data_IF_696456963466
#
_entry.id   IF_696456963466
#
_cell.length_a   1.000
_cell.length_b   1.000
_cell.length_c   1.000
_cell.angle_alpha   90.00
_cell.angle_beta   90.00
_cell.angle_gamma   90.00
#
_symmetry.space_group_name_H-M   'P 1'
#
loop_
_entity.id
_entity.type
_entity.pdbx_description
1 polymer ?
#
# COMPACT_ATOMS: atom_id res chain seq x y z
N UNK A 1 40.62 -2.01 -20.28
CA UNK A 1 39.09 -2.16 -20.67
C UNK A 1 38.48 -2.82 -19.35
N UNK A 2 37.71 -1.93 -18.83
CA UNK A 2 37.12 -2.13 -17.17
C UNK A 2 35.86 -3.03 -17.92
N UNK A 3 35.49 -4.05 -17.46
CA UNK A 3 34.20 -4.38 -17.84
C UNK A 3 33.51 -4.06 -16.38
N UNK A 4 32.31 -3.32 -17.28
CA UNK A 4 30.64 -2.98 -16.54
C UNK A 4 30.13 -3.84 -16.18
N UNK A 5 30.06 -3.99 -14.90
CA UNK A 5 28.77 -4.73 -13.63
C UNK A 5 27.87 -4.37 -13.89
N UNK A 6 26.84 -5.48 -14.19
CA UNK A 6 25.57 -4.84 -14.00
C UNK A 6 25.37 -4.22 -13.57
N UNK A 7 24.35 -2.91 -13.87
CA UNK A 7 23.44 -2.24 -12.52
C UNK A 7 22.67 -3.43 -11.44
N UNK A 8 22.88 -3.69 -10.52
CA UNK A 8 21.55 -4.19 -9.49
C UNK A 8 20.70 -2.97 -9.49
N UNK A 9 19.40 -3.58 -9.32
CA UNK A 9 18.52 -2.69 -9.53
C UNK A 9 17.77 -2.36 -8.12
N UNK A 10 17.06 -1.37 -7.57
CA UNK A 10 16.50 -1.35 -6.46
C UNK A 10 15.91 -2.68 -5.52
N UNK A 11 16.29 -3.09 -4.55
CA UNK A 11 15.67 -4.64 -3.66
C UNK A 11 13.95 -3.92 -3.35
N UNK A 12 13.76 -5.28 -4.17
CA UNK A 12 11.90 -5.19 -4.12
C UNK A 12 12.33 -6.57 -2.61
N UNK A 13 11.10 -6.52 -2.11
CA UNK A 13 10.92 -7.78 -1.11
C UNK A 13 11.32 -9.18 -2.32
N UNK A 14 10.93 -9.19 -3.08
CA UNK A 14 10.68 -10.04 -4.11
C UNK A 14 12.04 -10.43 -4.50
N UNK A 15 13.35 -9.59 -4.91
CA UNK A 15 14.37 -10.01 -5.02
C UNK A 15 15.42 -10.58 -3.76
N UNK A 16 14.88 -10.41 -2.82
CA UNK A 16 15.72 -10.86 -1.82
C UNK A 16 14.31 -12.64 -1.42
N UNK A 17 13.83 -12.86 -1.28
CA UNK A 17 13.20 -14.15 -1.73
C UNK A 17 14.38 -14.81 -2.87
N UNK A 18 14.33 -14.47 -3.62
CA UNK A 18 15.12 -14.95 -4.98
C UNK A 18 16.32 -15.08 -4.67
N UNK A 19 17.08 -14.29 -4.18
CA UNK A 19 18.43 -14.89 -3.53
C UNK A 19 18.40 -15.76 -2.83
N UNK A 20 17.58 -16.18 -2.03
CA UNK A 20 17.75 -17.21 -1.24
C UNK A 20 17.61 -18.59 -2.16
N UNK A 21 17.06 -18.46 -2.98
CA UNK A 21 16.85 -19.86 -3.87
C UNK A 21 17.48 -19.88 -4.54
N UNK A 22 18.77 -19.13 -5.24
CA UNK A 22 19.89 -19.26 -5.98
C UNK A 22 21.32 -19.60 -4.79
N UNK A 23 21.29 -19.65 -3.86
CA UNK A 23 22.33 -19.80 -2.93
C UNK A 23 22.43 -21.60 -2.56
N UNK A 24 21.27 -22.41 -2.65
CA UNK A 24 21.27 -23.51 -2.47
C UNK A 24 21.14 -24.37 -3.39
N UNK A 25 22.05 -25.57 -3.26
CA UNK A 25 22.96 -25.77 -4.59
C UNK A 25 21.44 -26.59 -5.05
N UNK A 26 21.89 -26.46 -6.22
CA UNK A 26 20.72 -27.00 -7.29
C UNK A 26 20.66 -28.58 -7.48
N UNK A 27 21.16 -29.38 -7.18
CA UNK A 27 21.62 -30.67 -7.37
C UNK A 27 20.61 -31.57 -6.58
N UNK A 28 19.93 -30.89 -5.07
CA UNK A 28 19.02 -31.50 -4.39
C UNK A 28 17.52 -31.67 -4.56
N UNK A 29 16.84 -30.90 -5.60
CA UNK A 29 15.55 -30.60 -5.62
C UNK A 29 14.92 -30.97 -7.21
N UNK A 30 15.46 -31.10 -7.81
CA UNK A 30 15.43 -31.41 -9.49
C UNK A 30 13.91 -32.50 -9.66
N UNK A 31 13.18 -32.99 -8.69
CA UNK A 31 12.38 -33.48 -8.96
C UNK A 31 10.82 -33.17 -7.58
N UNK A 32 11.58 -32.02 -6.72
CA UNK A 32 10.85 -31.76 -5.49
C UNK A 32 9.73 -30.56 -5.50
N UNK A 33 8.35 -30.88 -5.43
CA UNK A 33 7.53 -29.52 -5.82
C UNK A 33 7.62 -28.97 -4.25
N UNK A 34 7.41 -27.83 -4.02
CA UNK A 34 6.61 -27.28 -2.30
C UNK A 34 5.33 -26.63 -2.61
N UNK A 35 4.53 -26.92 -1.50
CA UNK A 35 3.76 -26.04 -0.83
C UNK A 35 3.34 -24.55 -0.51
N UNK A 36 3.06 -23.48 -0.47
CA UNK A 36 3.71 -22.68 -0.47
C UNK A 36 2.34 -22.12 0.55
N UNK A 37 2.17 -21.66 2.13
CA UNK A 37 1.84 -20.65 2.26
C UNK A 37 2.39 -19.75 2.71
N UNK A 38 1.19 -18.98 2.20
CA UNK A 38 1.27 -16.82 2.64
C UNK A 38 0.32 -16.36 3.64
N UNK A 39 1.04 -15.30 4.13
CA UNK A 39 0.09 -14.59 5.21
C UNK A 39 0.26 -13.31 4.69
N UNK A 40 -0.78 -12.45 4.20
CA UNK A 40 -0.82 -10.83 3.75
C UNK A 40 -0.06 -10.73 2.69
N UNK A 41 1.00 -9.39 2.81
CA UNK A 41 2.00 -9.25 1.58
C UNK A 41 2.72 -10.64 1.30
N UNK A 42 3.24 -11.43 1.97
CA UNK A 42 3.84 -12.57 2.17
C UNK A 42 2.65 -13.53 0.46
N UNK A 43 1.78 -12.98 0.34
CA UNK A 43 0.74 -13.67 -0.84
C UNK A 43 1.46 -12.57 -2.22
N UNK A 44 1.96 -11.40 -1.79
CA UNK A 44 2.18 -11.09 -3.32
C UNK A 44 3.79 -10.82 -3.64
N UNK A 45 4.37 -11.76 -2.49
CA UNK A 45 6.01 -11.96 -2.83
C UNK A 45 5.58 -13.67 -3.44
N UNK A 46 4.52 -14.60 -2.84
CA UNK A 46 4.19 -15.77 -3.69
C UNK A 46 3.86 -15.56 -4.91
N UNK A 47 2.79 -15.25 -4.74
CA UNK A 47 2.47 -14.38 -6.44
C UNK A 47 3.36 -13.86 -7.40
N UNK A 48 4.52 -12.87 -7.07
CA UNK A 48 5.48 -12.92 -8.03
C UNK A 48 6.85 -14.02 -8.15
N UNK A 49 6.68 -14.45 -7.04
CA UNK A 49 7.79 -16.08 -7.33
C UNK A 49 7.23 -17.13 -7.84
N UNK A 50 5.87 -16.99 -8.08
CA UNK A 50 5.24 -18.10 -9.19
C UNK A 50 5.17 -18.20 -10.21
N UNK A 51 5.23 -16.45 -10.47
CA UNK A 51 5.13 -15.68 -11.75
C UNK A 51 6.73 -15.81 -12.46
N UNK A 52 7.55 -15.50 -11.74
CA UNK A 52 9.23 -15.74 -12.23
C UNK A 52 9.37 -16.53 -12.60
N UNK A 53 9.18 -18.23 -11.79
CA UNK A 53 9.31 -19.21 -11.23
C UNK A 53 8.53 -20.32 -12.81
N UNK A 54 7.63 -19.59 -13.08
CA UNK A 54 6.11 -20.16 -14.44
C UNK A 54 5.84 -21.40 -13.79
N UNK A 55 5.17 -21.42 -12.57
CA UNK A 55 4.44 -22.24 -11.59
C UNK A 55 5.74 -23.58 -11.65
N UNK A 56 7.13 -23.70 -11.67
CA UNK A 56 8.20 -24.35 -11.56
C UNK A 56 7.93 -24.45 -10.20
N UNK A 57 8.39 -26.01 -9.57
CA UNK A 57 9.05 -26.34 -8.20
C UNK A 57 7.51 -26.19 -7.10
N UNK A 58 6.35 -25.65 -7.81
CA UNK A 58 5.39 -25.40 -6.97
C UNK A 58 4.46 -26.31 -7.35
N UNK A 59 3.98 -27.19 -5.73
CA UNK A 59 2.74 -28.45 -5.80
C UNK A 59 1.27 -27.53 -5.79
N UNK A 60 1.70 -25.96 -5.02
CA UNK A 60 0.32 -25.02 -4.86
C UNK A 60 0.94 -23.88 -3.84
N UNK A 61 0.01 -23.06 -4.38
CA UNK A 61 0.41 -21.77 -3.53
C UNK A 61 -1.20 -21.34 -2.87
N UNK A 62 -1.25 -21.38 -0.99
CA UNK A 62 -2.75 -20.80 -0.59
C UNK A 62 -1.79 -19.04 0.24
N UNK A 63 -3.15 -18.51 -0.55
CA UNK A 63 -3.17 -17.27 -0.14
C UNK A 63 -3.85 -16.71 1.03
N UNK A 64 -3.24 -16.85 2.17
CA UNK A 64 -4.47 -16.27 3.36
C UNK A 64 -4.11 -14.65 3.59
N UNK A 65 -5.05 -13.87 3.75
CA UNK A 65 -5.67 -12.43 3.89
C UNK A 65 -4.57 -11.52 3.21
N UNK A 66 -4.59 -11.77 1.75
CA UNK A 66 -3.54 -11.22 0.83
C UNK A 66 -3.88 -9.73 0.67
N UNK A 67 -3.55 -8.48 0.49
CA UNK A 67 -3.67 -7.54 0.13
C UNK A 67 -3.60 -7.46 -1.74
N UNK A 68 -4.06 -8.29 -2.48
CA UNK A 68 -4.47 -9.25 -3.89
C UNK A 68 -3.87 -7.64 -4.61
N UNK A 69 -5.01 -6.26 -4.40
CA UNK A 69 -4.83 -4.88 -5.54
C UNK A 69 -4.72 -3.72 -4.39
N UNK A 70 -3.48 -4.33 -3.42
CA UNK A 70 -3.69 -2.86 -2.47
C UNK A 70 -4.74 -2.99 -1.41
N UNK A 71 -4.39 -1.40 -0.35
CA UNK A 71 -5.56 -1.76 0.71
C UNK A 71 -5.27 0.33 0.38
N UNK A 72 -6.46 1.13 0.90
CA UNK A 72 -6.60 2.42 1.19
C UNK A 72 -6.29 2.78 2.79
N UNK A 73 -5.72 1.43 3.13
CA UNK A 73 -5.49 1.76 4.71
C UNK A 73 -4.32 2.16 4.92
N UNK A 74 -3.35 2.23 3.61
CA UNK A 74 -1.99 2.49 3.33
C UNK A 74 -1.81 4.07 3.25
N UNK A 75 -3.07 4.59 2.37
CA UNK A 75 -2.98 6.47 2.45
C UNK A 75 -3.43 6.63 3.89
N UNK A 76 -4.32 6.10 4.26
CA UNK A 76 -4.89 7.09 5.69
C UNK A 76 -3.72 6.86 6.74
N UNK A 77 -2.95 5.68 6.74
CA UNK A 77 -1.35 5.38 7.27
C UNK A 77 -0.63 6.60 7.45
N UNK A 78 -0.60 6.71 5.53
CA UNK A 78 0.55 8.05 5.48
C UNK A 78 -0.14 9.14 5.96
N UNK A 79 -1.28 9.75 6.07
CA UNK A 79 -1.99 10.88 6.62
C UNK A 79 -1.83 11.36 8.08
N UNK A 80 -2.12 9.88 8.69
CA UNK A 80 -2.85 9.81 9.86
C UNK A 80 -2.15 9.26 11.10
N UNK A 81 -1.23 8.07 10.53
CA UNK A 81 -0.47 6.97 11.31
C UNK A 81 -1.81 5.69 11.40
N UNK A 82 -1.35 4.97 12.15
CA UNK A 82 -1.81 3.75 12.89
C UNK A 82 -2.98 3.78 13.70
N UNK A 83 -3.48 5.43 14.36
CA UNK A 83 -4.24 5.53 15.09
C UNK A 83 -5.78 5.35 15.08
N UNK A 84 -6.43 4.96 15.22
CA UNK A 84 -8.17 4.75 15.26
C UNK A 84 -8.49 3.93 14.12
N UNK A 85 -7.54 2.95 14.02
CA UNK A 85 -8.03 1.45 13.66
C UNK A 85 -8.34 0.79 14.32
N UNK A 86 -9.81 1.03 14.60
CA UNK A 86 -10.84 0.10 15.73
C UNK A 86 -10.39 -1.42 15.85
N UNK A 87 -10.18 -1.81 17.01
CA UNK A 87 -9.95 -3.44 17.27
C UNK A 87 -9.23 -3.59 18.19
N UNK A 88 -9.37 -4.09 19.80
CA UNK A 88 -8.44 -4.27 20.95
C UNK A 88 -7.03 -4.54 20.65
N UNK A 89 -6.31 -5.00 19.37
CA UNK A 89 -4.89 -5.40 19.02
C UNK A 89 -4.49 -4.14 18.40
N UNK A 90 -5.22 -2.77 17.77
CA UNK A 90 -4.40 -1.80 16.63
C UNK A 90 -3.16 -1.49 17.14
N UNK A 91 -3.05 -1.25 18.86
CA UNK A 91 -2.08 -1.07 19.66
C UNK A 91 -0.83 -2.01 19.47
N UNK A 92 -0.40 -2.99 19.08
CA UNK A 92 0.56 -3.50 19.14
C UNK A 92 1.27 -3.40 17.35
N UNK A 93 0.17 -2.89 16.17
CA UNK A 93 0.88 -2.84 15.15
C UNK A 93 1.18 -0.86 15.22
N UNK A 94 0.68 -0.44 16.03
CA UNK A 94 0.96 0.90 16.09
C UNK A 94 2.14 1.29 17.06
N UNK A 95 2.50 0.34 17.78
CA UNK A 95 3.20 0.53 18.77
C UNK A 95 4.98 0.47 18.05
N UNK A 96 4.79 -0.56 16.36
CA UNK A 96 6.13 -0.87 15.47
C UNK A 96 6.20 0.25 15.05
N UNK A 97 4.84 0.79 14.20
CA UNK A 97 4.94 1.56 13.01
C UNK A 97 5.26 2.98 13.29
N UNK A 98 4.35 3.69 14.71
CA UNK A 98 4.15 4.76 15.08
C UNK A 98 2.75 5.53 15.01
N UNK A 99 2.10 5.84 16.25
CA UNK A 99 0.81 6.18 16.27
C UNK A 99 0.53 7.87 15.44
N UNK A 100 1.32 7.75 14.57
CA UNK A 100 1.34 9.13 13.78
C UNK A 100 2.22 9.44 12.56
N UNK A 101 1.32 10.19 11.63
CA UNK A 101 2.03 10.01 9.99
C UNK A 101 3.57 10.62 10.02
N UNK A 102 4.20 11.23 10.83
CA UNK A 102 5.19 12.40 10.96
C UNK A 102 6.36 11.10 11.65
N UNK A 103 5.63 9.98 11.99
CA UNK A 103 6.96 8.72 12.32
C UNK A 103 6.68 7.54 11.15
N UNK A 104 5.58 7.36 10.43
CA UNK A 104 5.45 6.55 9.73
C UNK A 104 5.81 7.15 8.10
N UNK A 105 5.47 8.03 7.78
CA UNK A 105 5.84 8.43 6.15
C UNK A 105 7.21 8.41 5.27
N UNK A 106 8.10 8.80 6.65
CA UNK A 106 9.32 8.77 6.23
C UNK A 106 9.84 7.33 5.89
N UNK A 107 9.18 5.86 6.71
CA UNK A 107 9.56 4.48 6.53
C UNK A 107 8.71 4.03 5.51
N UNK A 108 7.52 4.43 5.43
CA UNK A 108 6.95 4.23 3.91
C UNK A 108 7.11 4.62 3.02
N UNK A 109 7.23 5.59 2.63
CA UNK A 109 7.60 6.32 1.41
C UNK A 109 9.36 5.68 1.40
N UNK A 110 10.17 5.58 1.82
CA UNK A 110 11.69 4.85 1.49
C UNK A 110 11.65 3.50 1.53
N UNK A 111 10.33 2.64 1.21
CA UNK A 111 10.26 1.06 1.20
C UNK A 111 9.27 0.68 -0.01
N UNK A 112 10.21 0.41 -1.36
CA UNK A 112 9.49 -0.16 -1.99
C UNK A 112 8.51 -1.34 -1.97
N UNK A 113 8.36 -2.14 -0.93
CA UNK A 113 7.66 -3.22 -0.38
C UNK A 113 6.50 -2.62 0.56
N UNK A 114 6.63 -1.63 0.81
CA UNK A 114 5.30 -0.75 2.05
C UNK A 114 4.50 -0.37 0.97
N UNK A 115 5.11 0.66 -0.06
CA UNK A 115 4.70 1.21 -0.95
C UNK A 115 3.97 0.21 -2.25
N UNK A 116 4.07 -0.76 -2.29
CA UNK A 116 3.43 -1.99 -2.82
C UNK A 116 1.90 -2.51 -2.73
N UNK A 117 1.76 -1.65 -0.99
CA UNK A 117 0.31 -2.39 -0.67
C UNK A 117 -0.37 -1.07 -0.66
N UNK A 118 -0.09 0.35 -1.45
CA UNK A 118 -0.96 1.43 -2.37
C UNK A 118 -1.74 0.46 -2.90
N UNK A 119 -3.05 1.08 -3.35
CA UNK A 119 -4.63 0.52 -4.09
C UNK A 119 -3.65 0.43 -5.55
N UNK A 120 -3.88 -1.10 -6.21
CA UNK A 120 -3.16 -0.63 -7.41
C UNK A 120 -4.08 -0.05 -8.45
N UNK A 121 -3.77 -0.13 -9.54
CA UNK A 121 -4.70 0.68 -10.66
C UNK A 121 -6.12 -0.25 -11.12
N UNK A 122 -5.74 -1.50 -10.65
CA UNK A 122 -7.17 -2.75 -11.00
C UNK A 122 -7.85 -2.61 -9.57
N UNK A 123 -7.65 -1.94 -8.48
CA UNK A 123 -8.11 -1.60 -7.36
C UNK A 123 -9.69 -1.42 -7.69
N UNK A 124 -10.43 -2.34 -7.51
CA UNK A 124 -12.18 -1.70 -7.49
C UNK A 124 -12.75 -1.92 -6.26
N UNK A 125 -13.71 -0.86 -5.78
CA UNK A 125 -14.18 -0.01 -4.75
C UNK A 125 -15.63 -1.09 -4.81
N UNK A 126 -16.37 -2.10 -4.18
CA UNK A 126 -17.54 -2.98 -4.31
C UNK A 126 -18.96 -2.30 -4.36
N UNK A 127 -19.01 -1.40 -3.46
CA UNK A 127 -20.19 -1.16 -3.14
C UNK A 127 -20.45 0.03 -4.16
N UNK A 128 -19.63 0.59 -5.06
CA UNK A 128 -20.12 1.45 -6.03
C UNK A 128 -19.34 0.51 -7.51
N UNK A 129 -19.07 0.14 -7.60
CA UNK A 129 -18.29 -0.52 -8.89
C UNK A 129 -17.09 0.22 -9.34
N UNK A 130 -16.71 1.12 -8.53
CA UNK A 130 -15.54 2.28 -9.27
C UNK A 130 -14.16 1.60 -8.89
N UNK A 131 -12.98 2.20 -9.61
CA UNK A 131 -11.98 2.03 -9.15
C UNK A 131 -11.47 3.07 -8.57
N UNK A 132 -12.76 4.38 -7.95
CA UNK A 132 -12.00 5.19 -7.44
C UNK A 132 -12.04 5.08 -5.91
N UNK A 133 -11.39 4.92 -5.56
CA UNK A 133 -11.23 4.57 -4.08
C UNK A 133 -10.86 5.84 -2.58
N UNK A 134 -10.31 6.97 -3.42
CA UNK A 134 -10.13 8.44 -2.56
C UNK A 134 -11.43 8.96 -3.29
N UNK A 135 -12.13 9.74 -2.11
CA UNK A 135 -13.06 10.66 -2.01
C UNK A 135 -13.54 12.31 -1.43
N UNK A 136 -14.43 12.86 -1.83
CA UNK A 136 -14.26 14.35 -1.39
C UNK A 136 -15.64 13.92 -0.92
N UNK A 137 -16.25 14.58 0.00
CA UNK A 137 -17.22 14.58 0.19
C UNK A 137 -17.78 15.77 1.61
N UNK A 138 -18.82 16.01 1.81
CA UNK A 138 -19.11 17.27 3.13
C UNK A 138 -19.75 16.04 4.10
N UNK A 139 -19.10 17.00 5.78
CA UNK A 139 -19.44 15.96 6.38
C UNK A 139 -20.83 15.76 6.74
N UNK A 140 -21.91 16.90 6.47
CA UNK A 140 -23.04 16.66 6.63
C UNK A 140 -23.89 15.46 5.65
N UNK A 141 -22.86 14.97 4.64
CA UNK A 141 -23.65 14.55 4.00
C UNK A 141 -22.54 13.99 2.81
N UNK A 142 -22.11 12.53 3.67
CA UNK A 142 -21.40 11.87 3.33
C UNK A 142 -21.62 10.94 1.92
N UNK A 143 -22.39 10.94 1.42
CA UNK A 143 -23.18 10.15 0.06
C UNK A 143 -22.75 11.01 -0.56
N UNK A 144 -22.69 12.16 -0.63
CA UNK A 144 -22.94 13.33 -2.02
C UNK A 144 -21.62 13.49 -2.27
N UNK A 145 -21.20 12.16 -3.32
CA UNK A 145 -19.32 12.62 -3.37
C UNK A 145 -19.12 13.87 -4.38
N UNK A 146 -18.53 15.12 -4.31
CA UNK A 146 -17.86 15.96 -4.46
C UNK A 146 -17.35 15.87 -5.89
N UNK A 147 -16.29 14.90 -5.35
CA UNK A 147 -14.88 14.69 -6.58
C UNK A 147 -14.44 12.89 -5.71
N UNK A 148 -13.35 12.39 -6.77
CA UNK A 148 -13.37 11.03 -6.21
C UNK A 148 -12.00 11.05 -6.72
N UNK A 149 -11.22 10.18 -6.68
CA UNK A 149 -10.05 9.98 -7.21
C UNK A 149 -9.49 8.76 -7.19
N UNK A 150 -8.66 7.56 -8.31
CA UNK A 150 -8.47 6.70 -8.23
C UNK A 150 -6.83 6.96 -8.39
N UNK A 151 -5.93 5.49 -8.49
CA UNK A 151 -4.73 5.41 -8.24
C UNK A 151 -3.50 6.15 -9.51
N UNK A 152 -4.37 6.33 -10.48
CA UNK A 152 -3.85 6.92 -11.78
C UNK A 152 -3.65 8.04 -11.42
N UNK A 153 -4.61 8.90 -11.05
CA UNK A 153 -4.70 10.11 -10.39
C UNK A 153 -3.75 10.71 -9.38
N UNK A 154 -3.56 9.70 -8.38
CA UNK A 154 -1.87 9.80 -7.73
C UNK A 154 -0.81 10.39 -8.20
N UNK A 155 -0.64 9.11 -9.31
CA UNK A 155 0.35 9.10 -9.80
C UNK A 155 0.64 9.82 -10.81
N UNK A 156 -0.11 10.88 -11.37
CA UNK A 156 -0.13 11.89 -12.17
C UNK A 156 0.14 13.01 -12.08
N UNK A 157 -0.43 13.44 -10.54
CA UNK A 157 -0.49 14.47 -10.27
C UNK A 157 0.33 14.54 -8.83
N UNK A 158 1.42 14.35 -8.82
CA UNK A 158 2.57 13.69 -7.36
C UNK A 158 2.57 14.74 -6.43
N UNK A 159 2.34 16.51 -7.00
CA UNK A 159 2.31 17.22 -6.15
C UNK A 159 1.10 17.41 -5.62
N UNK A 160 -0.08 17.11 -5.96
CA UNK A 160 -1.33 17.42 -5.77
C UNK A 160 -1.94 17.09 -4.29
N UNK A 161 -2.51 18.12 -3.36
CA UNK A 161 -2.33 17.57 -1.96
C UNK A 161 -3.21 16.30 -1.44
N UNK A 162 -4.09 15.83 -2.74
CA UNK A 162 -4.20 14.37 -2.55
C UNK A 162 -3.50 13.37 -2.80
N UNK A 163 -1.91 13.90 -2.82
CA UNK A 163 -0.98 12.68 -3.35
C UNK A 163 -0.70 12.45 -2.29
N UNK A 164 0.14 11.08 -2.77
CA UNK A 164 1.42 10.85 -1.02
C UNK A 164 1.80 11.58 -0.53
N UNK A 165 2.91 12.33 -1.41
CA UNK A 165 3.98 13.32 -1.00
C UNK A 165 3.58 14.75 -1.79
N UNK A 166 2.33 15.54 -1.18
CA UNK A 166 1.88 16.71 -1.72
C UNK A 166 2.59 17.76 -1.20
N UNK A 167 2.87 18.70 -2.25
CA UNK A 167 3.33 20.13 -1.96
C UNK A 167 3.21 20.69 -0.43
N UNK A 168 3.71 21.41 0.18
CA UNK A 168 3.23 21.84 1.26
C UNK A 168 3.10 23.37 1.97
N UNK A 169 2.53 23.86 1.93
CA UNK A 169 2.35 25.70 1.72
C UNK A 169 2.28 26.11 2.99
N UNK A 170 2.98 27.15 3.43
CA UNK A 170 2.75 28.14 4.36
C UNK A 170 1.39 29.06 4.35
N UNK A 171 1.40 29.68 5.33
CA UNK A 171 0.19 30.96 5.64
C UNK A 171 0.29 32.06 4.31
N UNK A 172 1.55 32.14 3.81
CA UNK A 172 1.83 33.26 2.66
C UNK A 172 1.53 32.79 1.70
N UNK A 173 1.67 31.38 1.39
CA UNK A 173 1.44 30.47 -0.06
C UNK A 173 2.70 30.20 -1.05
N UNK A 174 4.06 30.28 0.17
CA UNK A 174 5.37 29.79 0.17
C UNK A 174 5.40 28.49 0.71
N UNK A 175 6.18 27.78 -0.62
CA UNK A 175 6.42 26.75 -0.57
C UNK A 175 7.39 25.95 0.38
N UNK A 176 7.13 25.35 0.92
CA UNK A 176 7.75 24.91 2.49
C UNK A 176 8.98 23.36 1.98
N UNK A 177 10.11 23.81 1.49
CA UNK A 177 10.89 23.57 1.08
C UNK A 177 12.35 23.62 2.18
N UNK A 178 12.36 22.78 3.07
CA UNK A 178 13.68 22.83 3.80
C UNK A 178 15.12 22.54 2.85
N UNK A 179 15.94 23.16 2.31
CA UNK A 179 17.38 23.21 1.88
C UNK A 179 17.88 22.86 3.30
N UNK A 180 18.61 21.70 3.35
CA UNK A 180 19.26 20.95 3.81
C UNK A 180 20.29 20.65 3.56
N UNK A 181 21.79 20.69 4.25
CA UNK A 181 22.59 20.03 4.25
C UNK A 181 22.66 18.72 4.36
N UNK A 182 22.77 18.15 3.63
CA UNK A 182 23.15 16.28 3.84
C UNK A 182 24.06 15.77 4.83
N UNK A 183 24.11 15.36 5.53
CA UNK A 183 24.92 14.76 7.04
C UNK A 183 25.92 13.17 5.77
N UNK A 184 26.34 13.57 5.03
CA UNK A 184 26.94 12.87 3.72
C UNK A 184 28.70 12.98 3.88
N UNK A 185 29.09 13.78 4.44
CA UNK A 185 30.42 14.24 4.35
C UNK A 185 30.88 15.07 3.22
N UNK A 186 29.91 15.26 1.89
CA UNK A 186 30.28 15.47 0.64
C UNK A 186 29.86 17.24 0.84
N UNK A 187 29.19 17.32 1.85
CA UNK A 187 28.99 19.33 2.04
C UNK A 187 27.66 19.73 0.87
N UNK A 188 27.09 18.86 0.53
CA UNK A 188 25.83 19.14 -0.60
C UNK A 188 24.46 19.80 0.12
N UNK A 189 24.09 20.96 -0.90
CA UNK A 189 22.89 21.29 -0.42
C UNK A 189 21.76 20.27 -1.27
N UNK A 190 20.63 20.20 -0.38
CA UNK A 190 19.43 19.69 -1.65
C UNK A 190 18.17 19.96 -0.63
N UNK A 191 17.50 20.09 -1.42
CA UNK A 191 16.27 20.57 -1.49
C UNK A 191 15.29 19.35 -0.66
N UNK A 192 15.88 18.85 0.58
CA UNK A 192 15.28 17.67 1.70
C UNK A 192 13.72 17.82 1.99
N UNK A 193 12.71 16.95 1.55
CA UNK A 193 11.63 17.25 2.09
C UNK A 193 11.94 16.20 3.67
N UNK A 194 11.41 16.86 5.03
CA UNK A 194 11.52 16.25 6.16
C UNK A 194 10.86 15.13 6.16
N UNK A 195 9.62 15.28 6.01
CA UNK A 195 8.72 13.91 5.83
C UNK A 195 9.16 12.79 5.10
N UNK A 196 10.27 12.78 4.20
CA UNK A 196 11.00 11.36 4.17
C UNK A 196 12.09 11.25 4.35
N UNK A 197 12.81 12.17 4.44
CA UNK A 197 14.20 12.01 5.12
C UNK A 197 14.60 13.27 6.09
N UNK A 198 14.15 12.92 7.16
CA UNK A 198 13.87 14.03 8.77
C UNK A 198 15.21 13.60 8.90
N UNK A 199 16.43 13.36 8.87
CA UNK A 199 18.01 13.16 9.30
C UNK A 199 18.80 13.66 8.38
N UNK A 200 18.46 14.30 6.87
CA UNK A 200 19.14 14.31 5.96
C UNK A 200 20.45 13.32 5.49
N UNK A 201 19.97 12.12 6.23
CA UNK A 201 20.95 11.10 5.98
C UNK A 201 21.17 10.55 4.10
N UNK A 202 22.01 10.51 3.58
CA UNK A 202 22.40 9.70 2.59
C UNK A 202 22.07 8.22 2.50
N UNK A 203 20.99 7.70 1.65
CA UNK A 203 20.65 6.24 1.42
C UNK A 203 21.97 5.31 2.07
N UNK A 204 22.07 4.36 2.55
CA UNK A 204 23.03 3.30 2.88
C UNK A 204 23.04 2.72 1.52
N UNK A 205 21.71 2.50 0.60
CA UNK A 205 21.84 1.98 -0.78
C UNK A 205 22.93 2.62 -2.11
N UNK A 206 23.91 1.72 -2.17
CA UNK A 206 24.72 2.63 -3.02
C UNK A 206 24.58 3.48 -3.98
N UNK A 207 23.41 2.66 -4.72
CA UNK A 207 22.83 3.13 -5.89
C UNK A 207 22.23 4.78 -5.95
N UNK A 208 21.44 4.93 -4.60
CA UNK A 208 20.71 6.05 -4.43
C UNK A 208 21.61 6.84 -3.70
N UNK A 209 23.11 7.09 -3.15
CA UNK A 209 23.55 7.69 -2.82
C UNK A 209 24.00 9.07 -3.15
N UNK A 210 23.84 9.03 -4.53
CA UNK A 210 24.11 9.99 -5.52
C UNK A 210 22.51 10.97 -6.24
N UNK A 211 21.63 10.25 -5.65
CA UNK A 211 20.16 10.77 -5.76
C UNK A 211 19.51 11.86 -5.08
N UNK A 212 19.14 12.67 -5.11
CA UNK A 212 18.22 13.63 -4.12
C UNK A 212 16.61 12.64 -3.72
N UNK A 213 16.54 13.52 -2.96
CA UNK A 213 15.19 12.32 -1.96
C UNK A 213 14.37 12.57 -3.31
N UNK A 214 13.79 13.68 -3.52
CA UNK A 214 12.65 13.67 -4.63
C UNK A 214 13.37 12.43 -5.86
N UNK A 215 14.18 11.95 -6.63
CA UNK A 215 14.43 11.54 -7.65
C UNK A 215 14.60 9.83 -6.88
N UNK A 216 15.03 9.88 -5.20
CA UNK A 216 15.02 8.21 -4.83
C UNK A 216 13.32 8.33 -4.65
N UNK A 217 12.54 9.04 -4.49
CA UNK A 217 11.17 8.57 -4.14
C UNK A 217 10.38 8.53 -5.68
N UNK A 218 10.40 9.19 -7.07
CA UNK A 218 10.10 9.03 -8.11
C UNK A 218 10.83 7.38 -8.37
N UNK A 219 12.15 7.16 -8.24
CA UNK A 219 12.37 6.08 -8.99
C UNK A 219 11.76 4.79 -8.30
N UNK A 220 11.51 5.18 -6.72
CA UNK A 220 10.92 4.00 -5.87
C UNK A 220 9.41 3.75 -6.54
N UNK A 221 8.78 5.08 -6.93
CA UNK A 221 7.20 5.08 -7.43
C UNK A 221 7.33 4.49 -8.78
N UNK A 222 8.25 4.57 -9.67
CA UNK A 222 7.96 4.13 -11.10
C UNK A 222 8.77 2.68 -10.96
N UNK A 223 9.31 1.51 -9.52
CA UNK A 223 9.98 0.47 -9.12
C UNK A 223 8.02 -0.43 -8.82
N UNK A 224 7.53 0.66 -7.78
CA UNK A 224 5.97 0.23 -7.37
C UNK A 224 5.30 -0.27 -8.70
N UNK A 225 5.01 0.62 -9.58
CA UNK A 225 3.97 0.85 -10.39
C UNK A 225 4.68 -0.21 -11.01
N UNK A 226 5.80 -0.50 -11.84
CA UNK A 226 6.25 -1.57 -12.57
C UNK A 226 6.15 -2.84 -11.87
N UNK A 227 6.15 -3.26 -10.79
CA UNK A 227 5.46 -4.14 -9.98
C UNK A 227 4.09 -4.56 -9.96
N UNK A 228 3.67 -3.77 -9.85
CA UNK A 228 1.89 -3.60 -9.82
C UNK A 228 1.53 -4.20 -11.05
N UNK A 229 1.86 -3.68 -12.40
CA UNK A 229 1.57 -3.90 -13.58
C UNK A 229 2.29 -5.06 -14.13
N UNK A 230 3.35 -5.81 -13.15
CA UNK A 230 4.03 -6.80 -13.97
C UNK A 230 2.97 -7.88 -13.26
N UNK A 231 2.27 -7.77 -12.02
CA UNK A 231 1.44 -8.90 -11.30
C UNK A 231 0.54 -8.96 -11.25
N UNK A 232 -0.47 -7.73 -11.84
CA UNK A 232 -1.82 -7.78 -11.84
C UNK A 232 -2.73 -8.58 -12.66
N UNK A 233 -3.79 -9.45 -11.85
CA UNK A 233 -4.33 -10.29 -12.20
C UNK A 233 -3.92 -11.73 -12.53
N UNK A 234 -2.87 -11.87 -11.97
CA UNK A 234 -1.96 -13.04 -12.11
C UNK A 234 -1.89 -13.94 -10.83
N UNK A 235 -2.57 -14.73 -11.16
CA UNK A 235 -2.26 -16.27 -10.18
C UNK A 235 -1.79 -17.90 -11.29
N UNK A 236 -1.12 -18.14 -10.36
CA UNK A 236 -0.56 -19.29 -11.47
C UNK A 236 -1.84 -20.65 -11.25
N UNK A 237 -2.04 -20.92 -12.58
CA UNK A 237 -3.08 -21.59 -13.00
C UNK A 237 -2.96 -22.70 -12.56
N UNK A 238 -4.15 -23.65 -11.90
CA UNK A 238 -4.06 -24.80 -11.44
C UNK A 238 -3.44 -25.34 -10.18
N UNK A 239 -2.77 -23.99 -9.40
CA UNK A 239 -2.12 -24.14 -8.76
C UNK A 239 -2.48 -23.31 -7.46
N UNK A 240 -3.17 -22.32 -7.61
CA UNK A 240 -3.70 -21.25 -6.21
C UNK A 240 -4.87 -21.27 -5.92
N UNK A 241 -4.76 -21.88 -4.34
CA UNK A 241 -6.04 -21.32 -3.43
C UNK A 241 -6.12 -19.91 -2.42
N UNK A 242 -7.24 -19.19 -2.15
CA UNK A 242 -6.99 -17.73 -1.83
C UNK A 242 -8.09 -17.76 -0.77
N UNK A 243 -7.60 -17.63 0.52
CA UNK A 243 -8.87 -17.18 1.66
C UNK A 243 -8.59 -15.68 2.09
N UNK A 244 -10.09 -15.03 2.57
CA UNK A 244 -9.93 -13.52 2.52
C UNK A 244 -10.92 -13.64 3.60
N UNK A 245 -10.78 -12.26 4.41
CA UNK A 245 -11.98 -11.70 5.14
C UNK A 245 -12.59 -11.02 4.79
N UNK A 246 -14.14 -11.57 4.83
CA UNK A 246 -15.26 -10.45 4.72
C UNK A 246 -15.99 -10.41 5.87
N UNK A 247 -15.81 -10.09 6.46
CA UNK A 247 -16.63 -9.68 7.79
C UNK A 247 -17.28 -7.95 8.17
N UNK A 248 -18.23 -7.98 8.42
CA UNK A 248 -18.60 -6.17 9.15
C UNK A 248 -18.17 -6.25 10.19
N UNK A 249 -17.74 -7.06 10.84
CA UNK A 249 -17.44 -6.66 12.43
C UNK A 249 -15.85 -5.66 12.52
N UNK A 250 -15.31 -6.74 11.77
CA UNK A 250 -13.65 -6.26 11.70
C UNK A 250 -13.64 -5.43 9.91
N UNK A 251 -14.08 -3.92 10.70
CA UNK A 251 -13.56 -3.24 9.46
C UNK A 251 -12.76 -2.86 8.94
N UNK A 252 -12.50 -2.42 7.83
CA UNK A 252 -11.42 -1.89 6.70
C UNK A 252 -11.36 -0.61 6.24
N UNK A 253 -11.06 0.07 5.53
CA UNK A 253 -11.25 0.88 4.37
C UNK A 253 -11.23 0.54 2.74
N UNK A 254 -12.17 0.20 2.51
CA UNK A 254 -12.66 -0.09 1.25
C UNK A 254 -12.75 1.12 0.22
N UNK A 255 -13.47 2.05 0.68
CA UNK A 255 -12.77 3.82 0.12
C UNK A 255 -12.30 4.20 1.27
N UNK A 256 -11.51 5.67 0.93
CA UNK A 256 -11.22 6.62 2.10
C UNK A 256 -12.34 7.53 1.52
N UNK A 257 -12.83 8.71 2.91
CA UNK A 257 -12.98 10.25 2.58
C UNK A 257 -12.43 10.94 3.24
N UNK A 258 -12.01 12.18 2.16
CA UNK A 258 -11.55 13.49 3.20
C UNK A 258 -12.71 14.14 3.04
N UNK A 259 -13.34 14.55 4.63
CA UNK A 259 -15.17 14.87 4.83
C UNK A 259 -14.18 16.54 5.12
N UNK A 260 -15.04 17.74 3.94
CA UNK A 260 -15.51 18.34 4.28
C UNK A 260 -16.07 19.52 6.20
N UNK A 261 -15.50 19.93 6.52
CA UNK A 261 -16.44 20.57 7.89
C UNK A 261 -17.21 21.89 7.30
N UNK A 262 -17.28 22.35 6.20
CA UNK A 262 -17.90 23.00 5.94
C UNK A 262 -18.61 22.75 4.23
N UNK A 263 -19.27 23.34 3.89
CA UNK A 263 -20.18 23.46 2.55
C UNK A 263 -18.94 23.18 1.06
N UNK A 264 -19.58 22.57 0.51
CA UNK A 264 -18.93 22.12 -1.42
C UNK A 264 -19.67 22.37 -2.03
N UNK A 265 -21.01 23.29 -1.88
CA UNK A 265 -21.84 23.21 -3.04
C UNK A 265 -21.60 24.48 -3.79
N UNK A 266 -20.69 25.61 -3.67
CA UNK A 266 -20.61 26.42 -4.19
C UNK A 266 -19.15 26.13 -4.69
N UNK A 267 -18.37 24.78 -4.51
CA UNK A 267 -17.03 24.39 -4.58
C UNK A 267 -16.86 23.40 -5.71
N UNK A 268 -16.27 24.08 -6.85
CA UNK A 268 -16.25 22.67 -8.44
C UNK A 268 -14.99 21.98 -7.92
N UNK A 269 -14.90 20.77 -8.96
CA UNK A 269 -14.00 19.70 -8.73
C UNK A 269 -12.59 20.20 -9.20
N UNK A 270 -12.41 21.60 -10.30
CA UNK A 270 -11.03 22.09 -10.38
C UNK A 270 -10.76 23.04 -9.54
N UNK A 271 -11.45 23.58 -8.59
CA UNK A 271 -10.97 24.78 -7.43
C UNK A 271 -10.21 23.29 -6.49
N UNK A 272 -10.74 22.55 -6.12
CA UNK A 272 -10.68 21.05 -5.29
C UNK A 272 -9.05 20.65 -6.13
N UNK A 273 -8.59 20.21 -7.16
CA UNK A 273 -7.71 19.81 -8.02
C UNK A 273 -6.64 20.81 -8.16
N UNK A 274 -7.01 21.97 -7.50
CA UNK A 274 -6.09 23.17 -7.78
C UNK A 274 -5.58 23.85 -6.70
N UNK A 275 -6.35 23.17 -5.49
CA UNK A 275 -6.19 24.10 -4.07
C UNK A 275 -4.95 22.98 -3.86
N UNK A 276 -4.53 24.24 -2.80
CA UNK A 276 -3.00 24.23 -1.86
C UNK A 276 -3.27 23.32 -0.38
N UNK A 277 -2.49 22.64 -0.20
CA UNK A 277 -2.15 22.13 1.15
C UNK A 277 -1.72 23.07 1.90
N UNK A 278 -2.27 23.26 2.80
CA UNK A 278 -1.60 24.50 4.18
C UNK A 278 -1.09 23.41 4.90
N UNK A 279 0.58 23.79 5.51
CA UNK A 279 0.84 23.39 6.86
C UNK A 279 -0.28 23.47 8.19
N UNK A 280 -0.28 22.61 8.65
CA UNK A 280 -1.50 22.52 10.23
C UNK A 280 -0.60 21.73 10.85
N UNK A 281 -0.57 21.68 12.16
CA UNK A 281 -0.42 20.52 13.33
C UNK A 281 -1.19 19.23 13.68
N UNK A 282 -2.30 19.70 12.71
CA UNK A 282 -3.65 18.53 12.85
C UNK A 282 -3.19 17.34 10.99
N UNK A 283 -2.09 18.13 10.49
CA UNK A 283 -2.39 17.21 9.03
C UNK A 283 -2.02 15.39 9.58
N UNK A 284 -0.86 15.58 10.18
CA UNK A 284 -0.44 14.44 10.75
C UNK A 284 -1.54 13.10 11.71
N UNK A 285 -2.38 13.77 11.87
CA UNK A 285 -3.99 13.20 12.74
C UNK A 285 -4.93 13.21 12.04
N UNK A 286 -4.97 13.06 10.44
CA UNK A 286 -5.59 13.19 9.70
C UNK A 286 -6.21 14.44 9.35
N UNK A 287 -6.19 15.60 9.60
CA UNK A 287 -6.75 16.70 9.05
C UNK A 287 -5.89 17.82 9.02
N UNK A 288 -6.87 17.99 7.65
CA UNK A 288 -6.02 19.10 6.68
C UNK A 288 -7.05 20.55 6.33
N UNK A 289 -5.91 21.33 5.84
CA UNK A 289 -6.40 22.38 5.37
C UNK A 289 -6.21 22.65 3.95
N UNK A 290 -7.28 23.20 3.32
CA UNK A 290 -7.02 23.44 1.75
C UNK A 290 -7.19 24.90 1.72
N UNK A 291 -6.10 25.66 0.52
CA UNK A 291 -6.61 27.02 0.52
C UNK A 291 -6.78 26.67 -1.24
N UNK A 292 -8.22 27.16 -1.71
CA UNK A 292 -8.41 27.10 -2.85
C UNK A 292 -7.85 28.28 -3.98
N UNK A 293 -8.23 28.26 -5.24
CA UNK A 293 -7.22 29.35 -5.75
C UNK A 293 -8.40 30.98 -5.67
N UNK A 294 -9.60 31.21 -5.02
CA UNK A 294 -10.01 32.34 -4.55
C UNK A 294 -9.70 32.63 -3.20
N UNK A 295 -8.59 32.03 -2.36
CA UNK A 295 -8.09 32.24 -0.97
C UNK A 295 -9.20 31.76 -0.29
N UNK A 296 -10.36 31.30 -0.02
CA UNK A 296 -11.33 30.61 1.16
C UNK A 296 -10.48 29.46 1.44
N UNK A 297 -10.92 28.63 2.39
CA UNK A 297 -9.81 27.75 3.27
C UNK A 297 -11.14 27.18 4.00
N UNK A 298 -10.79 25.40 3.82
CA UNK A 298 -11.62 24.26 4.03
C UNK A 298 -10.68 23.49 4.58
N UNK A 299 -11.27 22.87 5.76
CA UNK A 299 -10.96 21.91 6.40
C UNK A 299 -11.35 20.76 6.41
N UNK A 300 -11.06 19.72 6.59
CA UNK A 300 -11.20 18.49 6.13
C UNK A 300 -10.76 16.98 6.67
N UNK A 301 -11.20 16.36 7.48
CA UNK A 301 -10.63 14.95 8.04
C UNK A 301 -11.21 13.84 7.09
N UNK A 302 -10.05 12.99 7.60
CA UNK A 302 -10.59 11.43 7.12
C UNK A 302 -11.55 10.79 7.77
N UNK A 303 -12.15 10.02 6.99
CA UNK A 303 -13.70 9.21 7.34
C UNK A 303 -12.52 7.60 8.14
N UNK A 304 -13.85 6.80 8.97
CA UNK A 304 -13.29 6.17 9.49
C UNK A 304 -13.58 4.59 8.77
N UNK A 305 -12.87 3.74 9.29
CA UNK A 305 -12.92 2.36 8.48
C UNK A 305 -14.75 2.24 8.42
N UNK A 306 -15.44 1.87 7.36
CA UNK A 306 -16.61 1.39 7.51
C UNK A 306 -16.92 0.20 7.11
N UNK A 307 -16.28 -0.20 5.84
CA UNK A 307 -16.09 -1.60 4.67
C UNK A 307 -15.91 -2.61 5.72
N UNK A 308 -16.47 -3.90 5.08
CA UNK A 308 -15.95 -4.97 5.29
C UNK A 308 -14.55 -5.76 4.99
N UNK A 309 -14.21 -6.47 5.75
CA UNK A 309 -12.98 -7.08 5.69
C UNK A 309 -12.37 -7.60 7.10
N UNK A 310 -10.74 -7.77 7.34
CA UNK A 310 -10.51 -8.25 8.26
C UNK A 310 -9.60 -7.12 9.31
N UNK A 311 -9.81 -6.28 9.11
CA UNK A 311 -9.52 -4.93 10.24
C UNK A 311 -8.25 -4.43 9.37
N UNK A 312 -7.93 -4.79 8.26
CA UNK A 312 -6.80 -4.12 7.56
C UNK A 312 -6.57 -4.14 5.82
N UNK A 313 -6.93 -5.25 5.46
CA UNK A 313 -7.33 -5.61 4.06
C UNK A 313 -8.83 -5.50 3.60
N UNK A 314 -9.12 -4.66 3.00
CA UNK A 314 -11.07 -4.39 2.91
C UNK A 314 -11.56 -5.63 1.80
N UNK A 315 -12.99 -6.44 2.20
CA UNK A 315 -13.08 -7.49 0.80
C UNK A 315 -12.88 -7.19 -0.39
N UNK A 316 -13.13 -5.99 -0.89
CA UNK A 316 -12.45 -4.91 -1.81
C UNK A 316 -11.40 -5.86 -2.74
N UNK A 317 -10.16 -5.86 -2.15
CA UNK A 317 -9.00 -6.27 -2.11
C UNK A 317 -9.17 -7.52 -2.09
N UNK A 318 -9.65 -8.68 -1.13
CA UNK A 318 -9.35 -9.91 -0.69
C UNK A 318 -9.99 -10.53 -1.63
N UNK A 319 -11.43 -10.03 -2.25
CA UNK A 319 -11.88 -10.94 -3.14
C UNK A 319 -11.75 -10.77 -4.54
N UNK A 320 -10.25 -9.98 -5.03
CA UNK A 320 -9.85 -9.17 -6.06
C UNK A 320 -9.29 -10.34 -6.86
N UNK A 321 -8.90 -11.64 -6.80
CA UNK A 321 -8.59 -13.35 -7.47
C UNK A 321 -9.86 -13.29 -8.28
N UNK A 322 -11.10 -13.16 -7.83
CA UNK A 322 -11.89 -13.64 -7.91
C UNK A 322 -12.13 -13.63 -9.39
N UNK A 323 -12.30 -14.89 -10.50
CA UNK A 323 -12.38 -15.03 -11.35
C UNK A 323 -11.03 -14.86 -12.68
N UNK A 324 -10.00 -14.97 -11.64
CA UNK A 324 -8.69 -14.71 -11.92
C UNK A 324 -7.55 -16.01 -11.55
N UNK A 325 -8.56 -16.64 -10.54
CA UNK A 325 -7.54 -18.06 -10.26
C UNK A 325 -9.20 -19.11 -10.78
N UNK A 326 -8.32 -20.23 -10.87
CA UNK A 326 -9.06 -21.32 -10.94
C UNK A 326 -9.15 -22.25 -9.90
N UNK A 327 -8.48 -22.23 -8.65
CA UNK A 327 -8.40 -22.75 -7.46
C UNK A 327 -9.29 -22.27 -6.70
N UNK A 328 -9.40 -22.79 -5.39
CA UNK A 328 -10.69 -22.30 -4.32
C UNK A 328 -10.79 -21.00 -3.64
N UNK A 329 -11.57 -20.69 -2.94
CA UNK A 329 -11.97 -19.70 -2.95
C UNK A 329 -12.76 -19.81 -1.69
N UNK A 330 -12.10 -19.45 -0.52
CA UNK A 330 -12.48 -19.02 0.79
C UNK A 330 -12.90 -17.72 1.25
N UNK A 331 -14.01 -17.72 1.85
CA UNK A 331 -14.53 -16.56 2.11
C UNK A 331 -14.92 -16.63 3.64
N UNK A 332 -14.35 -15.96 4.58
CA UNK A 332 -13.97 -15.95 5.85
C UNK A 332 -14.21 -15.26 6.72
N UNK A 333 -14.80 -15.16 7.95
CA UNK A 333 -14.99 -14.26 9.20
C UNK A 333 -14.85 -14.95 10.49
N UNK A 334 -14.18 -13.44 11.54
CA UNK A 334 -14.21 -13.85 12.98
C UNK A 334 -13.10 -13.47 13.24
N UNK A 335 -11.98 -13.35 12.44
CA UNK A 335 -10.77 -12.65 12.66
C UNK A 335 -9.90 -11.24 12.12
N UNK A 336 -9.06 -11.17 13.36
CA UNK A 336 -8.43 -9.91 13.02
C UNK A 336 -7.18 -10.13 11.79
N UNK A 337 -6.73 -8.90 11.18
CA UNK A 337 -5.99 -9.57 9.83
C UNK A 337 -4.63 -10.39 10.18
N UNK A 338 -4.31 -9.73 11.37
CA UNK A 338 -3.03 -10.35 12.15
C UNK A 338 -3.11 -11.51 12.93
N UNK A 339 -3.76 -11.97 13.44
CA UNK A 339 -4.52 -13.28 14.33
C UNK A 339 -5.23 -14.30 12.96
N UNK A 340 -5.50 -14.13 11.43
CA UNK A 340 -6.04 -15.20 10.70
C UNK A 340 -5.45 -16.52 10.85
N UNK A 341 -3.85 -16.67 11.70
CA UNK A 341 -3.62 -17.76 11.66
C UNK A 341 -3.49 -18.67 13.33
N UNK A 342 -4.70 -17.95 14.04
CA UNK A 342 -4.20 -17.91 15.02
C UNK A 342 -5.33 -19.49 15.25
N UNK A 343 -5.42 -19.91 16.85
CA UNK A 343 -5.94 -21.23 17.37
C UNK A 343 -7.53 -20.71 17.03
N UNK A 344 -8.47 -21.87 17.01
CA UNK A 344 -9.43 -21.34 16.16
C UNK A 344 -10.40 -20.91 14.76
N UNK A 345 -9.28 -20.24 13.98
CA UNK A 345 -9.51 -19.63 12.82
C UNK A 345 -9.96 -20.26 11.96
N UNK A 346 -10.83 -19.98 11.02
CA UNK A 346 -11.60 -20.81 10.05
C UNK A 346 -10.48 -20.64 8.99
N UNK A 347 -9.35 -19.60 8.77
CA UNK A 347 -8.12 -20.17 7.71
C UNK A 347 -7.01 -21.28 7.84
N UNK A 348 -6.98 -22.04 9.23
CA UNK A 348 -6.33 -22.99 9.48
C UNK A 348 -7.15 -24.08 8.51
N UNK A 349 -8.16 -24.07 8.84
CA UNK A 349 -8.66 -25.38 8.22
C UNK A 349 -8.96 -24.95 6.37
N UNK A 350 -8.58 -24.11 6.43
CA UNK A 350 -8.57 -23.54 4.27
C UNK A 350 -6.88 -23.65 4.12
N UNK A 351 -6.32 -23.41 4.88
CA UNK A 351 -5.47 -24.24 4.63
C UNK A 351 -4.82 -25.25 4.71
N UNK A 352 -5.24 -26.11 5.69
CA UNK A 352 -5.27 -27.65 5.88
C UNK A 352 -5.45 -27.82 4.99
N UNK A 353 -7.06 -28.12 4.21
CA UNK A 353 -7.55 -28.31 2.85
C UNK A 353 -6.70 -28.10 1.50
N UNK A 354 -6.43 -26.45 1.67
CA UNK A 354 -5.48 -26.68 0.28
C UNK A 354 -3.83 -27.48 0.43
N UNK A 355 -3.57 -27.51 1.49
CA UNK A 355 -2.41 -28.27 1.84
C UNK A 355 -2.96 -29.88 0.95
N UNK A 356 -4.02 -30.49 1.72
CA UNK A 356 -4.20 -31.88 1.06
C UNK A 356 -4.76 -32.08 -0.26
N UNK A 357 -5.92 -30.98 -1.07
CA UNK A 357 -5.74 -31.07 -2.22
C UNK A 357 -4.71 -30.92 -2.93
N UNK A 358 -3.97 -30.02 -2.41
CA UNK A 358 -2.08 -29.84 -3.97
C UNK A 358 -1.91 -31.29 -3.41
N UNK A 359 -1.39 -31.90 -2.55
CA UNK A 359 -0.70 -32.87 -2.14
C UNK A 359 -1.36 -34.32 -2.70
N UNK A 360 -2.77 -34.68 -3.10
CA UNK A 360 -3.55 -35.22 -3.58
C UNK A 360 -3.10 -35.11 -4.95
N UNK A 361 -2.78 -33.89 -5.43
CA UNK A 361 -2.82 -33.55 -7.19
C UNK A 361 -1.65 -34.51 -7.90
N UNK A 362 -1.19 -35.45 -7.01
CA UNK A 362 0.18 -36.23 -7.82
C UNK A 362 0.21 -36.80 -8.75
N UNK A 363 0.86 -36.58 -9.68
CA UNK A 363 0.53 -36.63 -10.92
C UNK A 363 0.46 -38.17 -11.43
#
# INVERSE_FOLDING_TARGET
MLSKRPSEKPFTIFQTACQFHSKTEPQLWSKDEVIILTHSMGGLVGRAYAKEQNGQHLAGIYHNVMPATGAPAFYKRLKAGFGGEGGFKGDVVSLVFGYSAKRVTPVLLNSAGAMELMPWMDYQVLSDKTNHWLKIVEESNPEKIKFQLNTEDLMRNPQAWYSLLPDLYDHRGELLYQQTKLNDKKNRWEKADSRINPGGLVSPIAEFQNMTDAERFSRLMITVKDFQIKHMGFYQSGKTNIAYGDDGQHKAWGSISWMCSGSLDDVSEDELRQARLLQSNNMYKGKITLELPDKRRLSFKLSKAQDRGDGTVPTDSGCAPQGKTDGRIFIESGYEHQDSYADGSPSRVSALFSILEFASRKE
#
